data_IF_527122617903
#
_entry.id   IF_527122617903
#
_cell.length_a   1.000
_cell.length_b   1.000
_cell.length_c   1.000
_cell.angle_alpha   90.00
_cell.angle_beta   90.00
_cell.angle_gamma   90.00
#
_symmetry.space_group_name_H-M   'P 1'
#
loop_
_entity.id
_entity.type
_entity.pdbx_description
1 polymer ?
#
# COMPACT_ATOMS: atom_id res chain seq x y z
N UNK A 1 9.01 -1.08 11.51
CA UNK A 1 9.89 0.33 11.31
C UNK A 1 8.64 0.84 10.16
N UNK A 2 8.01 2.00 10.58
CA UNK A 2 7.16 2.62 9.64
C UNK A 2 7.32 3.77 9.08
N UNK A 3 7.12 4.10 7.52
CA UNK A 3 7.66 5.67 7.14
C UNK A 3 6.24 6.04 7.37
N UNK A 4 6.54 7.70 6.92
CA UNK A 4 5.21 8.63 6.79
C UNK A 4 4.28 8.56 5.02
N UNK A 5 4.36 7.57 5.04
CA UNK A 5 3.55 7.11 3.46
C UNK A 5 3.10 5.61 3.90
N UNK A 6 2.87 5.20 5.19
CA UNK A 6 2.20 4.40 5.86
C UNK A 6 2.67 2.57 5.45
N UNK A 7 3.55 2.98 4.98
CA UNK A 7 4.55 1.35 4.34
C UNK A 7 4.89 1.16 6.09
N UNK A 8 4.85 -0.05 6.02
CA UNK A 8 5.63 -0.82 7.25
C UNK A 8 6.59 -2.42 6.69
N UNK A 9 7.90 -1.99 7.71
CA UNK A 9 8.91 -3.40 7.59
C UNK A 9 8.96 -3.65 8.95
N UNK A 10 8.24 -4.96 9.02
CA UNK A 10 8.80 -5.71 10.79
C UNK A 10 10.01 -6.04 10.57
N UNK A 11 10.66 -6.05 11.52
CA UNK A 11 12.45 -6.84 11.30
C UNK A 11 12.11 -8.17 12.90
N UNK A 12 12.54 -9.04 13.04
CA UNK A 12 12.18 -10.07 13.92
C UNK A 12 13.59 -9.99 14.40
N UNK A 13 13.54 -9.40 15.72
CA UNK A 13 15.25 -9.93 16.25
C UNK A 13 14.84 -11.03 16.84
N UNK A 14 15.71 -12.09 16.86
CA UNK A 14 15.48 -13.87 17.93
C UNK A 14 16.88 -13.62 18.89
N UNK A 15 16.82 -13.71 20.03
CA UNK A 15 17.96 -13.38 21.05
C UNK A 15 18.55 -15.00 20.59
N UNK A 16 20.41 -14.86 20.88
CA UNK A 16 21.02 -16.15 20.20
C UNK A 16 21.04 -16.45 22.12
N UNK A 17 20.38 -17.72 22.22
CA UNK A 17 20.82 -18.13 23.41
C UNK A 17 21.57 -18.90 24.51
N UNK A 18 22.64 -19.15 23.19
CA UNK A 18 23.82 -20.67 23.25
C UNK A 18 24.79 -19.55 23.98
N UNK A 19 24.60 -18.41 23.62
CA UNK A 19 26.15 -17.25 24.41
C UNK A 19 25.19 -16.82 26.06
N UNK A 20 23.60 -17.50 26.48
CA UNK A 20 23.53 -17.16 27.75
C UNK A 20 23.79 -18.44 28.18
N UNK A 21 23.49 -19.80 27.89
CA UNK A 21 23.51 -21.08 28.25
C UNK A 21 25.22 -21.18 28.98
N UNK A 22 26.31 -20.45 28.04
CA UNK A 22 27.54 -20.60 28.58
C UNK A 22 27.86 -19.68 29.63
N UNK A 23 27.11 -18.67 29.77
CA UNK A 23 27.05 -17.56 30.55
C UNK A 23 26.36 -18.34 32.54
N UNK A 24 25.54 -19.20 32.18
CA UNK A 24 24.38 -19.85 33.32
C UNK A 24 25.75 -21.01 33.80
N UNK A 25 26.57 -21.64 33.20
CA UNK A 25 27.55 -22.26 33.86
C UNK A 25 28.86 -22.05 33.74
N UNK A 26 28.92 -20.73 34.05
CA UNK A 26 30.64 -20.08 34.71
C UNK A 26 29.84 -19.45 35.51
N UNK A 27 30.20 -19.95 37.36
CA UNK A 27 29.61 -19.47 38.38
C UNK A 27 30.87 -18.43 38.65
N UNK A 28 30.68 -16.87 37.83
CA UNK A 28 31.39 -16.08 38.31
C UNK A 28 31.02 -14.66 38.99
N UNK A 29 31.04 -14.37 40.07
CA UNK A 29 30.55 -13.56 40.91
C UNK A 29 30.65 -11.93 40.53
N UNK A 30 30.57 -11.69 39.37
CA UNK A 30 30.31 -10.41 38.59
C UNK A 30 28.84 -9.86 38.36
N UNK A 31 28.51 -8.52 38.41
CA UNK A 31 27.40 -8.07 38.02
C UNK A 31 26.93 -8.88 37.42
N UNK A 32 25.64 -9.57 36.76
CA UNK A 32 25.00 -9.45 35.47
C UNK A 32 24.96 -8.46 34.87
N UNK A 33 25.86 -8.33 33.36
CA UNK A 33 26.44 -7.66 32.25
C UNK A 33 24.87 -7.84 31.64
N UNK A 34 24.55 -6.40 31.05
CA UNK A 34 22.80 -6.82 31.03
C UNK A 34 22.56 -7.73 29.60
N UNK A 35 21.85 -8.18 29.45
CA UNK A 35 21.84 -9.22 28.33
C UNK A 35 21.44 -8.16 27.19
N UNK A 36 22.34 -7.98 26.11
CA UNK A 36 22.20 -7.24 25.03
C UNK A 36 21.75 -8.27 23.59
N UNK A 37 20.69 -7.52 22.53
CA UNK A 37 20.36 -8.34 21.44
C UNK A 37 21.04 -7.30 20.43
N UNK A 38 21.78 -7.29 19.48
CA UNK A 38 22.58 -7.20 18.66
C UNK A 38 22.12 -7.77 16.88
N UNK A 39 21.14 -6.95 16.14
CA UNK A 39 20.65 -7.26 14.95
C UNK A 39 21.48 -6.10 14.19
N UNK A 40 21.60 -6.61 12.50
CA UNK A 40 21.84 -5.95 11.84
C UNK A 40 21.36 -6.53 10.46
N UNK A 41 20.81 -5.39 9.73
CA UNK A 41 19.63 -5.85 8.38
C UNK A 41 20.10 -4.51 7.22
N UNK A 42 20.33 -5.46 5.98
CA UNK A 42 20.78 -4.59 5.13
C UNK A 42 19.59 -3.44 4.86
N UNK A 43 19.51 -2.20 4.53
CA UNK A 43 18.75 -1.31 4.21
C UNK A 43 18.11 -1.31 3.45
N UNK A 44 16.69 -1.49 3.33
CA UNK A 44 15.89 -2.62 2.07
C UNK A 44 14.10 -1.37 2.75
N UNK A 45 14.26 -0.47 3.28
CA UNK A 45 13.21 0.63 4.00
C UNK A 45 13.68 1.65 3.40
N UNK A 46 12.61 2.39 2.70
CA UNK A 46 12.81 3.96 2.36
C UNK A 46 11.84 4.58 3.87
N UNK A 47 13.12 5.10 4.35
CA UNK A 47 12.23 6.19 5.92
C UNK A 47 12.26 7.46 5.26
N UNK A 48 12.98 8.00 4.24
CA UNK A 48 13.15 9.41 3.95
C UNK A 48 13.46 9.91 2.81
N UNK A 49 12.71 10.83 2.36
CA UNK A 49 13.32 11.30 0.74
C UNK A 49 14.77 11.68 0.89
N UNK A 50 15.86 12.35 2.07
CA UNK A 50 16.85 12.51 1.65
C UNK A 50 17.62 11.49 1.77
N UNK A 51 17.40 9.89 1.95
CA UNK A 51 18.12 8.89 2.04
C UNK A 51 17.92 7.51 1.01
N UNK A 52 18.75 7.51 0.71
CA UNK A 52 18.84 6.09 -0.64
C UNK A 52 18.92 4.88 0.34
N UNK A 53 17.88 3.92 -0.06
CA UNK A 53 17.95 2.63 0.12
C UNK A 53 18.89 1.25 0.53
N UNK A 54 20.60 2.29 0.01
CA UNK A 54 21.89 1.64 0.17
C UNK A 54 22.07 1.88 1.97
N UNK A 55 23.20 0.70 2.59
CA UNK A 55 23.85 0.61 3.45
C UNK A 55 23.14 -0.14 4.42
N UNK A 56 22.92 0.01 6.13
CA UNK A 56 22.76 -1.05 6.40
C UNK A 56 22.01 -0.69 8.25
N UNK A 57 21.17 -1.06 8.64
CA UNK A 57 20.53 -0.75 9.98
C UNK A 57 21.38 -1.92 10.83
N UNK A 58 21.71 -1.28 11.67
CA UNK A 58 22.45 -1.58 13.21
C UNK A 58 21.22 -1.93 14.30
N UNK A 59 21.11 -2.21 15.29
CA UNK A 59 20.27 -2.22 16.29
C UNK A 59 21.33 -3.21 17.68
N UNK A 60 21.14 -2.25 18.53
CA UNK A 60 21.57 -2.77 20.33
C UNK A 60 20.57 -2.71 20.76
N UNK A 61 19.49 -3.54 21.56
CA UNK A 61 18.87 -3.73 22.23
C UNK A 61 19.25 -4.43 23.62
N UNK A 62 19.18 -3.61 25.01
CA UNK A 62 18.86 -4.41 25.96
C UNK A 62 17.87 -4.87 26.58
N UNK A 63 17.74 -6.34 26.61
CA UNK A 63 16.69 -7.08 27.19
C UNK A 63 16.28 -6.14 28.44
N UNK A 64 14.68 -5.95 28.58
CA UNK A 64 14.10 -5.02 29.19
C UNK A 64 13.86 -5.94 30.37
N UNK A 65 13.73 -7.27 30.46
CA UNK A 65 13.33 -8.04 31.84
C UNK A 65 14.47 -8.98 32.56
N UNK A 66 16.25 -8.75 31.86
CA UNK A 66 16.95 -8.83 32.59
C UNK A 66 17.26 -10.24 33.04
N UNK A 67 16.20 -10.97 32.80
CA UNK A 67 16.43 -12.76 33.64
C UNK A 67 15.33 -12.68 34.62
N UNK A 68 14.60 -11.57 34.70
CA UNK A 68 13.05 -11.43 36.34
C UNK A 68 11.97 -10.81 35.15
N UNK A 69 10.98 -11.47 34.97
CA UNK A 69 9.91 -11.30 34.63
C UNK A 69 9.42 -10.31 34.74
N UNK A 70 9.36 -10.13 36.44
CA UNK A 70 8.87 -9.35 37.27
C UNK A 70 8.93 -7.84 37.45
N UNK A 71 10.05 -7.68 36.56
CA UNK A 71 11.17 -6.32 37.01
C UNK A 71 11.37 -6.09 35.59
N UNK A 72 10.69 -5.14 35.20
CA UNK A 72 11.12 -3.95 33.95
C UNK A 72 11.54 -3.35 34.29
N UNK A 73 13.05 -3.05 33.52
CA UNK A 73 14.45 -1.88 33.66
C UNK A 73 14.56 -1.24 32.63
N UNK A 74 13.59 -1.32 31.94
CA UNK A 74 13.27 -0.10 30.86
C UNK A 74 13.69 -0.28 29.51
N UNK A 75 13.32 0.38 28.53
CA UNK A 75 13.68 -0.05 27.10
C UNK A 75 15.26 0.69 26.76
N UNK A 76 15.96 0.53 26.68
CA UNK A 76 17.37 1.14 26.10
C UNK A 76 17.30 0.26 24.48
N UNK A 77 17.38 1.13 23.69
CA UNK A 77 17.71 0.64 21.85
C UNK A 77 18.52 1.73 21.94
N UNK A 78 19.88 0.94 20.99
CA UNK A 78 20.80 1.61 20.00
C UNK A 78 20.24 1.41 18.70
N UNK A 79 20.17 2.53 17.65
CA UNK A 79 19.99 1.98 16.29
C UNK A 79 21.07 3.27 15.65
N UNK A 80 21.79 2.39 15.07
CA UNK A 80 22.59 3.28 13.73
C UNK A 80 22.37 2.56 12.55
N UNK A 81 22.35 3.69 11.80
CA UNK A 81 22.25 3.96 10.36
C UNK A 81 23.83 3.85 9.45
N UNK A 82 24.00 2.44 9.32
CA UNK A 82 25.26 2.73 8.36
C UNK A 82 25.33 2.86 7.10
N UNK A 83 25.77 3.79 6.66
CA UNK A 83 26.29 3.83 4.93
C UNK A 83 26.83 2.82 4.06
N UNK A 84 26.42 2.79 2.89
CA UNK A 84 27.09 1.71 2.04
C UNK A 84 28.53 1.73 1.87
N UNK A 85 29.10 2.60 2.69
CA UNK A 85 30.92 3.39 2.68
C UNK A 85 31.29 2.89 3.86
N UNK A 86 30.55 2.18 4.60
CA UNK A 86 30.35 1.85 5.97
C UNK A 86 30.19 2.74 6.79
N UNK A 87 30.58 4.15 6.54
CA UNK A 87 30.04 5.51 7.99
C UNK A 87 29.02 5.27 8.54
N UNK A 88 28.96 6.04 9.87
CA UNK A 88 27.79 5.90 10.29
C UNK A 88 27.05 7.30 10.15
N UNK A 89 25.58 7.30 9.47
CA UNK A 89 25.12 8.36 9.32
C UNK A 89 24.12 8.90 10.28
N UNK A 90 23.69 7.84 11.13
CA UNK A 90 22.26 8.18 12.24
C UNK A 90 22.77 7.40 13.35
N UNK A 91 22.97 7.66 14.92
CA UNK A 91 22.91 6.95 15.88
C UNK A 91 22.02 7.80 16.45
N UNK A 92 20.83 6.91 17.07
CA UNK A 92 19.93 7.25 17.43
C UNK A 92 19.57 6.58 19.15
N UNK A 93 19.30 6.45 20.01
CA UNK A 93 18.94 6.00 21.24
C UNK A 93 17.79 6.05 21.58
N UNK A 94 16.74 5.06 22.15
CA UNK A 94 15.61 5.28 22.31
C UNK A 94 16.31 4.36 23.92
N UNK A 95 15.73 5.70 25.20
CA UNK A 95 15.78 5.70 26.49
C UNK A 95 14.28 5.51 27.25
N UNK A 96 14.00 4.84 28.13
CA UNK A 96 12.84 5.01 28.86
C UNK A 96 13.65 6.21 29.99
N UNK A 97 12.38 7.06 30.02
CA UNK A 97 12.01 8.49 30.55
C UNK A 97 11.54 8.23 31.76
N UNK A 98 11.87 8.15 33.14
CA UNK A 98 10.74 7.46 34.55
C UNK A 98 10.21 6.15 34.67
N UNK A 99 9.48 6.19 35.22
CA UNK A 99 8.38 4.60 35.54
C UNK A 99 7.19 4.38 34.64
N UNK A 100 7.30 3.07 34.42
CA UNK A 100 6.54 2.57 33.26
C UNK A 100 5.02 3.09 34.04
N UNK A 101 4.06 3.98 32.83
CA UNK A 101 3.00 3.81 33.21
C UNK A 101 1.98 2.80 32.68
N UNK A 102 1.09 2.23 33.85
CA UNK A 102 0.29 1.21 33.57
C UNK A 102 -1.43 1.83 33.18
N UNK A 103 -1.57 1.85 32.01
CA UNK A 103 -2.71 2.38 31.59
C UNK A 103 -4.02 1.80 31.82
N UNK A 104 -3.89 0.28 32.48
CA UNK A 104 -5.01 -0.30 32.64
C UNK A 104 -5.76 0.08 34.14
N UNK A 105 -4.49 0.62 34.76
CA UNK A 105 -4.85 0.55 36.52
C UNK A 105 -4.66 2.23 36.36
N UNK A 106 -5.30 3.25 35.53
CA UNK A 106 -5.51 4.54 35.67
C UNK A 106 -6.64 5.19 35.43
N UNK A 107 -6.88 5.58 36.32
CA UNK A 107 -8.55 6.26 36.29
C UNK A 107 -8.67 7.49 35.13
N UNK A 108 -9.54 7.43 35.03
CA UNK A 108 -10.12 8.72 33.60
C UNK A 108 -9.83 10.14 33.95
N UNK A 109 -9.83 10.50 34.84
CA UNK A 109 -8.90 12.06 34.94
C UNK A 109 -7.39 11.82 34.83
N UNK A 110 -6.74 11.21 35.55
CA UNK A 110 -5.38 10.93 34.80
C UNK A 110 -4.95 10.57 33.12
N UNK A 111 -5.55 9.65 32.44
CA UNK A 111 -6.06 9.63 31.12
C UNK A 111 -6.26 10.90 30.51
N UNK A 112 -7.00 12.07 31.24
CA UNK A 112 -7.14 13.48 30.38
C UNK A 112 -6.24 14.07 30.43
N UNK A 113 -5.57 14.00 31.84
CA UNK A 113 -4.62 14.77 32.27
C UNK A 113 -3.30 14.51 31.08
N UNK A 114 -3.03 13.47 30.88
CA UNK A 114 -1.78 12.69 30.21
C UNK A 114 -2.32 13.11 28.83
N UNK A 115 -3.38 12.78 28.06
CA UNK A 115 -3.70 13.75 26.68
C UNK A 115 -4.02 14.82 26.68
N UNK A 116 -3.81 15.71 27.77
CA UNK A 116 -3.75 16.92 27.62
C UNK A 116 -2.42 17.73 27.77
N UNK A 117 -1.94 16.92 28.09
CA UNK A 117 -0.28 17.24 28.85
C UNK A 117 0.88 17.17 27.38
N UNK A 118 0.17 15.82 26.74
CA UNK A 118 1.06 15.35 25.74
C UNK A 118 0.31 15.59 23.65
N UNK A 119 -0.38 16.23 23.92
CA UNK A 119 -1.36 16.37 23.17
C UNK A 119 -0.52 17.54 21.82
N UNK A 120 0.17 18.92 22.90
CA UNK A 120 1.00 19.54 22.25
C UNK A 120 2.22 19.00 21.29
N UNK A 121 2.79 17.67 21.94
CA UNK A 121 3.77 17.25 21.31
C UNK A 121 3.50 16.59 19.62
N UNK A 122 2.10 15.72 19.93
CA UNK A 122 1.64 15.11 18.68
C UNK A 122 1.40 16.40 17.45
N UNK A 123 0.88 17.31 18.05
CA UNK A 123 0.39 18.48 17.42
C UNK A 123 2.00 19.49 16.47
N UNK A 124 2.57 19.54 17.52
CA UNK A 124 3.66 19.85 16.97
C UNK A 124 4.98 19.60 16.26
N UNK A 125 4.65 17.75 16.37
CA UNK A 125 5.65 16.93 15.81
C UNK A 125 5.21 17.23 14.55
N UNK A 126 4.27 17.27 13.67
CA UNK A 126 4.33 17.73 12.18
C UNK A 126 4.67 18.73 11.64
N UNK A 127 4.82 19.87 12.14
CA UNK A 127 5.09 21.20 11.66
C UNK A 127 6.64 21.03 11.91
N UNK A 128 7.31 20.27 12.72
CA UNK A 128 8.89 20.08 12.96
C UNK A 128 9.09 19.66 11.85
N UNK A 129 8.95 18.65 11.85
CA UNK A 129 9.02 17.21 11.02
C UNK A 129 9.28 18.42 9.48
N UNK A 130 8.08 18.63 8.81
CA UNK A 130 8.19 19.55 7.94
C UNK A 130 9.01 21.21 7.61
N UNK A 131 9.34 21.67 9.01
CA UNK A 131 10.24 22.77 9.00
C UNK A 131 12.14 22.01 8.63
N UNK A 132 12.03 20.55 9.42
CA UNK A 132 13.57 20.23 9.44
C UNK A 132 13.58 19.75 7.73
N UNK A 133 12.79 18.94 7.29
CA UNK A 133 12.82 19.01 5.71
C UNK A 133 12.65 19.68 4.68
N UNK A 134 12.37 20.89 5.13
CA UNK A 134 12.57 21.96 4.46
C UNK A 134 14.08 22.78 4.42
N UNK A 135 14.50 22.89 5.59
CA UNK A 135 15.90 22.88 5.87
C UNK A 135 17.07 22.03 4.88
N UNK A 136 16.52 20.63 5.18
CA UNK A 136 17.70 19.77 4.18
C UNK A 136 17.40 20.14 3.00
N UNK A 137 16.34 20.71 2.37
CA UNK A 137 15.73 20.78 1.20
C UNK A 137 16.44 22.00 0.52
N UNK A 138 16.33 23.55 1.13
CA UNK A 138 16.41 24.55 0.82
C UNK A 138 18.26 25.20 1.17
N UNK A 139 18.58 24.31 2.32
CA UNK A 139 19.40 25.48 2.86
C UNK A 139 21.33 24.28 3.02
N UNK A 140 20.33 22.74 2.96
CA UNK A 140 21.55 21.54 2.72
C UNK A 140 21.42 21.30 1.25
N UNK A 141 20.50 21.22 0.68
CA UNK A 141 20.46 21.05 -1.06
C UNK A 141 20.63 19.30 -1.12
N UNK A 142 20.10 18.77 0.10
CA UNK A 142 20.22 17.24 -0.40
C UNK A 142 19.35 16.87 -1.56
N UNK A 143 20.20 16.09 -2.13
CA UNK A 143 19.31 15.23 -3.39
C UNK A 143 18.10 14.17 -2.68
N UNK A 144 17.10 14.56 -3.07
CA UNK A 144 15.53 13.96 -3.29
C UNK A 144 15.37 13.20 -3.75
N UNK A 145 15.52 12.07 -2.88
CA UNK A 145 15.34 10.17 -3.85
C UNK A 145 14.16 9.92 -3.78
N UNK A 146 13.31 9.75 -4.98
CA UNK A 146 11.30 9.37 -4.95
C UNK A 146 11.53 8.17 -4.29
N UNK A 147 10.27 8.68 -3.59
CA UNK A 147 9.69 7.39 -3.54
C UNK A 147 9.44 5.96 -3.96
N UNK A 148 10.42 4.75 -3.85
CA UNK A 148 10.30 3.59 -4.66
C UNK A 148 9.09 2.60 -3.88
N UNK A 149 8.92 1.78 -4.80
CA UNK A 149 7.49 0.83 -3.93
C UNK A 149 7.93 0.09 -3.16
N UNK A 150 7.27 -0.30 -2.54
CA UNK A 150 7.27 -1.73 -1.41
C UNK A 150 8.01 -2.65 -1.94
N UNK A 151 8.92 -3.48 -1.26
CA UNK A 151 9.60 -4.60 -1.36
C UNK A 151 8.40 -5.57 -1.29
N UNK A 152 8.51 -7.29 -1.81
CA UNK A 152 7.78 -8.09 -1.58
C UNK A 152 7.64 -8.73 -0.04
N UNK A 153 8.47 -8.22 0.57
CA UNK A 153 8.58 -8.14 2.19
C UNK A 153 8.34 -7.18 2.92
N UNK A 154 8.18 -5.94 2.69
CA UNK A 154 7.38 -4.53 2.83
C UNK A 154 5.92 -5.00 2.69
N UNK A 155 5.53 -4.28 4.72
CA UNK A 155 3.71 -4.32 3.92
C UNK A 155 3.25 -2.50 3.39
N UNK A 156 2.75 -2.68 2.51
CA UNK A 156 2.08 -1.59 1.73
C UNK A 156 1.24 -0.86 2.58
N UNK A 157 1.24 0.64 1.78
CA UNK A 157 -0.08 1.35 2.76
C UNK A 157 -1.35 0.65 2.91
N UNK A 158 -2.13 1.07 3.98
CA UNK A 158 -3.76 0.85 3.86
C UNK A 158 -4.65 1.35 2.77
N UNK A 159 -4.88 0.28 2.32
CA UNK A 159 -6.28 0.52 1.09
C UNK A 159 -7.08 1.72 1.54
N UNK A 160 -7.70 2.82 0.68
CA UNK A 160 -8.36 3.64 0.91
C UNK A 160 -9.79 3.75 0.55
N UNK A 161 -10.63 3.74 0.70
CA UNK A 161 -12.08 2.86 0.09
C UNK A 161 -12.24 2.80 -0.86
N UNK A 162 -11.82 3.45 -1.97
CA UNK A 162 -12.36 3.18 -3.57
C UNK A 162 -11.10 2.03 -3.83
N UNK A 163 -9.86 1.72 -3.72
CA UNK A 163 -9.03 0.62 -3.69
C UNK A 163 -9.69 0.15 -3.03
N UNK A 164 -9.96 -0.81 -2.29
CA UNK A 164 -10.75 -1.64 -1.23
C UNK A 164 -12.06 -2.21 -2.15
N UNK A 165 -12.99 -1.53 -2.34
CA UNK A 165 -13.73 -1.51 -3.27
C UNK A 165 -13.54 -2.52 -4.94
N UNK A 166 -12.21 -1.79 -5.36
CA UNK A 166 -11.42 -2.34 -6.60
C UNK A 166 -11.19 -3.28 -6.39
N UNK A 167 -10.50 -3.47 -5.14
CA UNK A 167 -9.51 -5.07 -4.77
C UNK A 167 -10.77 -6.04 -4.58
N UNK A 168 -11.59 -5.66 -3.90
CA UNK A 168 -12.94 -7.01 -4.04
C UNK A 168 -13.24 -7.66 -5.69
N UNK A 169 -13.59 -6.42 -6.48
CA UNK A 169 -13.84 -6.69 -7.28
C UNK A 169 -12.89 -7.68 -8.46
N UNK A 170 -11.62 -6.97 -8.01
CA UNK A 170 -10.17 -7.51 -9.23
C UNK A 170 -10.29 -8.78 -8.52
N UNK A 171 -10.22 -9.37 -6.80
CA UNK A 171 -10.41 -10.60 -6.79
C UNK A 171 -11.18 -11.73 -7.15
N UNK A 172 -12.70 -11.14 -7.60
CA UNK A 172 -13.66 -12.02 -8.23
C UNK A 172 -13.19 -11.98 -9.58
N UNK A 173 -12.72 -10.86 -10.49
CA UNK A 173 -12.43 -11.37 -11.82
C UNK A 173 -10.55 -12.17 -11.63
N UNK A 174 -10.23 -12.12 -11.22
CA UNK A 174 -9.10 -13.17 -10.93
C UNK A 174 -9.53 -14.41 -10.51
N UNK A 175 -10.18 -14.79 -9.95
CA UNK A 175 -10.79 -15.94 -9.33
C UNK A 175 -11.65 -16.51 -10.56
N UNK A 176 -12.79 -15.49 -11.55
CA UNK A 176 -13.21 -15.73 -12.67
C UNK A 176 -12.00 -16.15 -13.87
N UNK A 177 -10.96 -15.63 -14.06
CA UNK A 177 -10.04 -16.17 -15.05
C UNK A 177 -9.43 -17.41 -14.54
N UNK A 178 -8.61 -17.46 -13.45
CA UNK A 178 -8.65 -19.10 -13.28
C UNK A 178 -9.42 -19.74 -13.35
N UNK A 179 -10.73 -19.83 -12.87
CA UNK A 179 -11.64 -20.79 -12.84
C UNK A 179 -11.96 -20.95 -14.65
N UNK A 180 -12.03 -20.11 -15.65
CA UNK A 180 -12.16 -20.31 -16.89
C UNK A 180 -10.94 -20.42 -17.94
N UNK A 181 -9.62 -20.83 -16.83
CA UNK A 181 -8.55 -21.57 -18.00
C UNK A 181 -8.99 -22.84 -17.95
N UNK A 182 -8.52 -23.51 -19.16
CA UNK A 182 -8.16 -24.57 -19.99
C UNK A 182 -6.52 -25.07 -19.08
N UNK A 183 -5.48 -24.51 -18.38
CA UNK A 183 -4.68 -25.45 -18.50
C UNK A 183 -4.76 -25.71 -16.47
N UNK A 184 -4.26 -26.23 -15.99
CA UNK A 184 -4.37 -27.06 -14.77
C UNK A 184 -3.58 -25.68 -13.97
N UNK A 185 -4.17 -25.03 -13.31
CA UNK A 185 -3.73 -23.71 -12.26
C UNK A 185 -4.07 -23.82 -10.90
N UNK A 186 -3.25 -23.48 -10.18
CA UNK A 186 -3.54 -22.99 -8.93
C UNK A 186 -3.22 -21.37 -8.41
N UNK A 187 -3.85 -20.50 -8.44
CA UNK A 187 -3.81 -19.33 -8.05
C UNK A 187 -3.19 -18.58 -6.83
N UNK A 188 -2.33 -18.75 -5.48
CA UNK A 188 -2.54 -17.94 -4.42
C UNK A 188 -2.32 -16.34 -4.50
N UNK A 189 -3.44 -15.69 -4.07
CA UNK A 189 -3.34 -14.28 -4.32
C UNK A 189 -3.47 -13.58 -3.22
N UNK A 190 -2.69 -12.94 -2.88
CA UNK A 190 -2.05 -11.94 -1.98
C UNK A 190 -2.21 -10.55 -1.65
N UNK A 191 -3.78 -10.34 -1.32
CA UNK A 191 -4.13 -8.50 -1.41
C UNK A 191 -3.14 -7.49 -0.60
N UNK A 192 -2.99 -6.28 -0.83
CA UNK A 192 -2.59 -5.29 -0.24
C UNK A 192 -3.23 -4.31 0.31
N UNK A 193 -2.75 -4.22 1.46
CA UNK A 193 -3.57 -2.85 2.31
C UNK A 193 -5.05 -2.92 3.06
N UNK A 194 -5.42 -4.12 2.99
CA UNK A 194 -6.57 -4.60 3.79
C UNK A 194 -6.27 -5.54 4.97
N UNK A 195 -6.53 -5.20 6.52
CA UNK A 195 -6.15 -5.80 8.18
C UNK A 195 -6.71 -7.10 8.01
N UNK A 196 -7.81 -7.44 7.00
CA UNK A 196 -8.42 -8.83 7.48
C UNK A 196 -8.29 -9.67 6.61
N UNK A 197 -7.97 -9.45 5.34
CA UNK A 197 -7.69 -9.96 3.96
C UNK A 197 -6.92 -11.15 4.58
N UNK A 198 -7.07 -12.36 4.37
CA UNK A 198 -6.28 -13.59 4.11
C UNK A 198 -5.81 -13.74 2.72
N UNK A 199 -4.89 -14.69 2.25
CA UNK A 199 -3.91 -14.96 1.19
C UNK A 199 -5.27 -15.89 1.06
N UNK A 200 -5.68 -16.38 -0.41
CA UNK A 200 -6.79 -17.11 -1.15
C UNK A 200 -5.84 -17.53 -2.54
N UNK A 201 -6.46 -18.84 -2.33
CA UNK A 201 -6.18 -19.79 -3.79
C UNK A 201 -7.29 -19.82 -5.07
N UNK A 202 -7.23 -19.84 -5.68
CA UNK A 202 -8.21 -20.26 -6.80
C UNK A 202 -7.54 -20.98 -7.43
N UNK A 203 -8.16 -22.39 -7.72
CA UNK A 203 -8.10 -23.55 -8.61
C UNK A 203 -8.92 -23.87 -10.21
N UNK A 204 -7.82 -24.08 -11.26
CA UNK A 204 -8.83 -23.90 -12.27
C UNK A 204 -9.80 -25.60 -12.45
N UNK A 205 -10.58 -25.55 -13.24
CA UNK A 205 -11.19 -27.30 -13.12
C UNK A 205 -10.88 -28.35 -13.55
N UNK A 206 -9.68 -28.08 -14.24
CA UNK A 206 -8.85 -29.01 -14.67
C UNK A 206 -7.43 -29.77 -13.60
N UNK A 207 -7.54 -28.67 -12.96
CA UNK A 207 -6.52 -29.28 -11.50
C UNK A 207 -7.08 -30.69 -10.83
N UNK A 208 -8.38 -30.80 -10.80
CA UNK A 208 -8.88 -31.78 -10.40
C UNK A 208 -8.47 -33.13 -10.72
N UNK A 209 -7.80 -33.20 -11.90
CA UNK A 209 -8.09 -34.84 -12.62
C UNK A 209 -6.45 -34.87 -12.52
N UNK A 210 -5.47 -33.92 -12.82
CA UNK A 210 -4.15 -33.98 -12.49
C UNK A 210 -2.88 -33.21 -11.53
N UNK A 211 -3.21 -34.01 -10.83
CA UNK A 211 -2.60 -33.35 -9.09
C UNK A 211 -0.70 -33.14 -9.77
N UNK A 212 -0.41 -33.99 -10.49
CA UNK A 212 0.97 -33.80 -10.74
C UNK A 212 1.71 -33.12 -11.54
N UNK A 213 0.42 -31.91 -12.61
CA UNK A 213 0.90 -31.76 -13.46
C UNK A 213 -0.06 -29.78 -13.11
N UNK A 214 -0.06 -29.61 -12.05
CA UNK A 214 -0.90 -28.51 -11.62
C UNK A 214 0.17 -27.40 -11.29
N UNK A 215 0.26 -26.29 -12.00
CA UNK A 215 1.35 -24.91 -12.12
C UNK A 215 0.34 -24.13 -10.94
N UNK A 216 1.05 -23.91 -9.68
CA UNK A 216 1.21 -23.20 -8.54
C UNK A 216 1.58 -21.68 -8.58
N UNK A 217 1.07 -20.80 -8.83
CA UNK A 217 1.41 -19.58 -9.11
C UNK A 217 1.04 -18.61 -8.28
N UNK A 218 1.66 -17.51 -7.22
CA UNK A 218 1.42 -16.77 -6.31
C UNK A 218 2.18 -15.65 -6.78
N UNK A 219 0.42 -14.65 -7.04
CA UNK A 219 0.18 -12.96 -6.92
C UNK A 219 0.49 -12.70 -5.89
N UNK A 220 1.17 -11.54 -5.46
CA UNK A 220 1.03 -10.94 -4.42
C UNK A 220 1.00 -8.91 -4.99
N UNK A 221 0.01 -8.37 -3.96
CA UNK A 221 -0.61 -7.24 -4.53
C UNK A 221 1.06 -6.30 -3.91
N UNK A 222 1.70 -5.30 -4.32
CA UNK A 222 2.51 -4.60 -3.36
C UNK A 222 1.65 -3.41 -2.65
N UNK A 223 1.01 -2.69 -3.42
CA UNK A 223 0.38 -1.48 -2.69
C UNK A 223 -0.71 -1.77 -3.44
N UNK A 224 -1.66 -0.87 -2.71
CA UNK A 224 -3.36 -1.01 -3.12
C UNK A 224 -3.34 -0.03 -4.07
N UNK A 225 -2.16 0.97 -4.35
CA UNK A 225 -2.48 1.73 -5.73
C UNK A 225 -2.63 1.00 -7.41
N UNK A 226 -2.34 -0.65 -6.79
CA UNK A 226 -2.30 -1.22 -8.35
C UNK A 226 -3.85 -1.05 -8.37
N UNK A 227 -4.50 -1.26 -7.45
CA UNK A 227 -6.44 -1.59 -8.30
C UNK A 227 -6.54 -0.12 -8.61
N UNK A 228 -6.79 1.05 -8.54
CA UNK A 228 -6.79 2.05 -9.02
C UNK A 228 -6.17 2.15 -10.32
N UNK A 229 -5.14 1.82 -10.27
CA UNK A 229 -3.78 2.08 -11.66
C UNK A 229 -4.21 1.14 -12.27
N UNK A 230 -5.23 -0.15 -12.21
CA UNK A 230 -5.35 -1.87 -13.01
C UNK A 230 -6.56 -1.22 -14.38
N UNK A 231 -7.55 -0.49 -13.53
CA UNK A 231 -8.82 -0.20 -14.31
C UNK A 231 -8.78 0.99 -15.34
N UNK A 232 -7.67 1.86 -14.76
CA UNK A 232 -6.75 2.60 -16.14
C UNK A 232 -6.49 2.12 -17.46
N UNK A 233 -6.09 0.66 -17.76
CA UNK A 233 -5.72 0.10 -18.65
C UNK A 233 -6.85 -0.37 -19.69
N UNK A 234 -6.83 -0.76 -20.61
CA UNK A 234 -7.59 -1.14 -21.63
C UNK A 234 -7.42 -2.63 -21.91
N UNK A 235 -6.24 -3.44 -21.29
CA UNK A 235 -5.52 -4.70 -21.58
C UNK A 235 -5.20 -5.09 -20.52
N UNK A 236 -5.71 -6.30 -20.00
CA UNK A 236 -5.35 -7.11 -18.47
C UNK A 236 -4.16 -7.28 -18.61
N UNK A 237 -3.33 -8.03 -20.09
CA UNK A 237 -2.34 -8.31 -20.17
C UNK A 237 -1.21 -7.18 -20.10
N UNK A 238 -1.88 -6.63 -20.49
CA UNK A 238 -1.14 -5.15 -20.40
C UNK A 238 -0.77 -4.42 -19.27
N UNK A 239 -1.77 -4.47 -18.29
CA UNK A 239 -2.29 -3.86 -17.81
C UNK A 239 -1.10 -4.37 -16.18
N UNK A 240 -1.24 -6.03 -15.99
CA UNK A 240 -0.74 -6.81 -15.51
C UNK A 240 1.18 -7.10 -16.05
N UNK A 241 1.65 -7.04 -16.99
CA UNK A 241 3.20 -6.67 -17.65
C UNK A 241 3.25 -5.30 -17.11
N UNK A 242 2.70 -4.11 -17.45
CA UNK A 242 3.66 -3.07 -17.25
C UNK A 242 3.27 -2.78 -15.35
N UNK A 243 2.55 -3.25 -14.90
CA UNK A 243 2.71 -2.88 -13.30
C UNK A 243 3.59 -3.86 -12.63
N UNK A 244 3.56 -5.10 -13.16
CA UNK A 244 4.92 -5.83 -13.08
C UNK A 244 6.41 -5.28 -13.37
N UNK A 245 6.84 -5.42 -14.47
CA UNK A 245 8.11 -5.08 -15.07
C UNK A 245 8.42 -3.31 -14.89
N UNK A 246 7.02 -2.07 -15.49
CA UNK A 246 7.21 -0.87 -15.12
C UNK A 246 7.25 -0.74 -13.76
N UNK A 247 6.43 -0.90 -13.51
CA UNK A 247 5.68 0.02 -11.99
C UNK A 247 6.08 -0.73 -10.81
N UNK A 248 6.38 -1.96 -10.75
CA UNK A 248 6.46 -2.83 -9.85
C UNK A 248 5.41 -2.67 -8.47
N UNK A 249 4.39 -2.63 -8.70
CA UNK A 249 3.14 -2.47 -7.66
C UNK A 249 2.71 -3.78 -7.23
N UNK A 250 3.05 -5.01 -8.28
CA UNK A 250 2.81 -6.60 -7.90
C UNK A 250 3.87 -7.11 -8.46
N UNK A 251 3.71 -8.21 -7.09
CA UNK A 251 4.93 -9.15 -7.71
C UNK A 251 4.45 -10.84 -7.61
N UNK A 252 4.90 -11.95 -8.54
CA UNK A 252 4.65 -12.79 -8.90
C UNK A 252 5.42 -13.72 -9.36
N UNK A 253 5.84 -14.88 -8.67
CA UNK A 253 6.48 -15.72 -8.04
C UNK A 253 7.02 -16.37 -9.98
N UNK A 254 5.83 -17.00 -10.78
CA UNK A 254 6.07 -17.55 -12.22
C UNK A 254 5.79 -16.83 -13.03
N UNK A 255 6.09 -15.42 -13.53
CA UNK A 255 5.43 -14.87 -14.48
C UNK A 255 5.91 -15.19 -15.67
N UNK A 256 6.01 -16.23 -16.44
CA UNK A 256 5.64 -17.11 -17.36
C UNK A 256 4.78 -18.01 -17.80
N UNK A 257 3.90 -17.58 -16.65
CA UNK A 257 2.25 -18.22 -16.02
C UNK A 257 1.19 -17.40 -16.57
N UNK A 258 2.02 -15.96 -16.30
CA UNK A 258 0.53 -15.06 -16.37
C UNK A 258 -0.30 -15.15 -18.03
N UNK A 259 0.76 -14.94 -18.90
CA UNK A 259 -0.11 -15.78 -20.36
C UNK A 259 -1.20 -16.35 -20.15
N UNK A 260 -1.24 -17.85 -19.47
CA UNK A 260 -2.38 -18.69 -19.47
C UNK A 260 -3.68 -18.09 -19.04
N UNK A 261 -3.61 -17.25 -17.63
CA UNK A 261 -4.10 -16.21 -17.02
C UNK A 261 -4.85 -15.09 -17.60
N UNK A 262 -4.56 -14.43 -18.01
CA UNK A 262 -4.86 -13.08 -18.65
C UNK A 262 -4.96 -13.20 -20.24
N UNK A 263 -4.05 -13.86 -21.10
CA UNK A 263 -4.14 -14.01 -22.84
C UNK A 263 -5.15 -14.55 -23.32
N UNK A 264 -6.50 -14.44 -23.31
CA UNK A 264 -7.35 -15.18 -23.19
C UNK A 264 -8.49 -14.48 -24.73
N UNK A 265 -9.12 -15.67 -25.16
CA UNK A 265 -10.01 -14.69 -26.48
C UNK A 265 -10.74 -14.39 -26.23
N UNK A 266 -10.49 -12.98 -27.54
CA UNK A 266 -11.39 -11.67 -27.48
C UNK A 266 -12.23 -11.55 -26.65
N UNK A 267 -12.85 -10.40 -25.76
CA UNK A 267 -13.76 -10.03 -25.20
C UNK A 267 -14.94 -10.23 -26.26
N UNK A 268 -16.36 -10.55 -25.70
CA UNK A 268 -17.33 -10.58 -26.26
C UNK A 268 -17.77 -8.75 -27.15
N UNK A 269 -18.42 -8.10 -27.77
CA UNK A 269 -18.77 -7.36 -28.28
C UNK A 269 -19.98 -6.53 -27.05
N UNK A 270 -19.68 -5.68 -26.92
CA UNK A 270 -20.45 -4.62 -25.84
C UNK A 270 -21.64 -5.29 -25.69
N UNK A 271 -22.19 -6.39 -24.87
CA UNK A 271 -23.56 -6.64 -24.26
C UNK A 271 -23.76 -5.79 -23.30
N UNK A 272 -24.34 -4.66 -23.52
CA UNK A 272 -24.83 -3.49 -22.64
C UNK A 272 -26.10 -3.85 -21.79
N UNK A 273 -26.94 -4.62 -21.24
CA UNK A 273 -28.09 -4.72 -21.18
C UNK A 273 -28.94 -3.10 -20.51
N UNK A 274 -28.15 -1.82 -20.38
CA UNK A 274 -28.97 -0.90 -19.83
C UNK A 274 -28.62 0.51 -20.57
N UNK A 275 -29.52 1.43 -20.69
CA UNK A 275 -29.06 2.49 -21.25
C UNK A 275 -27.86 3.45 -20.50
N UNK A 276 -28.57 3.56 -19.34
CA UNK A 276 -27.29 4.27 -18.62
C UNK A 276 -26.44 3.58 -18.21
N UNK A 277 -26.20 2.29 -18.14
CA UNK A 277 -24.26 1.22 -18.50
C UNK A 277 -24.00 1.56 -19.37
N UNK A 278 -24.45 2.30 -20.66
CA UNK A 278 -24.23 2.10 -21.74
C UNK A 278 -23.46 4.22 -21.61
N UNK A 279 -24.04 4.85 -21.65
CA UNK A 279 -23.69 6.44 -21.38
C UNK A 279 -22.49 6.12 -20.27
N UNK A 280 -22.32 5.13 -19.05
CA UNK A 280 -21.30 5.29 -17.79
C UNK A 280 -20.15 4.48 -18.65
N UNK A 281 -20.44 3.03 -19.21
CA UNK A 281 -18.92 2.81 -19.82
C UNK A 281 -18.35 3.44 -20.83
N UNK A 282 -19.35 4.05 -22.22
CA UNK A 282 -18.58 4.78 -22.99
C UNK A 282 -18.16 6.19 -22.29
N UNK A 283 -18.94 6.48 -21.69
CA UNK A 283 -17.89 8.03 -21.39
C UNK A 283 -16.36 7.25 -20.47
N UNK A 284 -16.38 6.01 -19.28
CA UNK A 284 -15.00 5.39 -19.02
C UNK A 284 -14.44 5.14 -20.07
N UNK A 285 -14.91 4.68 -21.44
CA UNK A 285 -13.62 4.42 -22.30
C UNK A 285 -13.44 5.64 -22.86
N UNK A 286 -13.92 6.92 -22.72
CA UNK A 286 -13.16 7.99 -23.36
C UNK A 286 -12.57 9.05 -22.37
N UNK A 287 -12.66 8.78 -21.06
CA UNK A 287 -11.64 9.39 -20.16
C UNK A 287 -10.38 7.97 -19.84
N UNK A 288 -10.66 7.08 -20.47
CA UNK A 288 -9.27 5.97 -19.86
C UNK A 288 -8.19 6.33 -20.42
N UNK A 289 -7.18 6.31 -19.68
CA UNK A 289 -5.86 6.90 -20.53
C UNK A 289 -4.90 5.76 -19.62
N UNK A 290 -3.55 5.34 -20.23
CA UNK A 290 -2.76 4.69 -19.71
C UNK A 290 -1.93 5.26 -18.28
N UNK A 291 -2.08 4.86 -17.06
CA UNK A 291 -1.55 5.35 -15.92
C UNK A 291 -0.14 6.07 -16.37
N UNK A 292 0.44 7.17 -15.65
CA UNK A 292 1.74 7.76 -16.03
C UNK A 292 2.71 6.43 -15.24
N UNK A 293 4.31 6.33 -15.41
CA UNK A 293 4.88 5.24 -15.48
C UNK A 293 5.06 6.03 -13.34
N UNK A 294 5.44 5.08 -12.61
CA UNK A 294 5.97 5.34 -11.46
C UNK A 294 7.58 5.62 -11.38
N UNK A 295 7.87 6.54 -11.19
CA UNK A 295 9.43 6.93 -11.59
C UNK A 295 10.18 6.34 -10.47
N UNK A 296 11.58 6.16 -10.48
CA UNK A 296 12.33 5.17 -9.38
C UNK A 296 13.62 5.37 -9.89
N UNK A 297 14.51 6.24 -9.66
CA UNK A 297 16.11 6.44 -9.62
C UNK A 297 16.30 5.53 -7.94
N UNK A 298 16.94 4.37 -8.36
CA UNK A 298 17.44 3.63 -7.51
C UNK A 298 18.60 4.50 -7.00
N UNK A 299 19.45 5.20 -7.80
CA UNK A 299 20.65 6.05 -7.70
C UNK A 299 20.69 7.36 -8.08
N UNK A 300 21.44 8.45 -8.06
CA UNK A 300 21.63 9.44 -8.35
C UNK A 300 22.17 9.57 -9.78
N UNK A 301 22.40 8.34 -10.22
CA UNK A 301 23.14 7.88 -11.72
C UNK A 301 22.28 7.37 -12.68
N UNK A 302 21.15 6.85 -12.05
CA UNK A 302 19.54 6.53 -12.78
C UNK A 302 19.06 7.99 -13.31
N UNK A 303 19.46 8.64 -14.29
CA UNK A 303 18.43 9.36 -15.68
C UNK A 303 17.52 9.11 -15.75
N UNK A 304 16.31 9.72 -15.23
CA UNK A 304 14.78 9.87 -15.48
C UNK A 304 14.67 8.95 -16.56
N UNK A 305 14.34 7.46 -16.50
CA UNK A 305 13.83 6.90 -18.15
C UNK A 305 12.77 7.64 -18.33
N UNK A 306 13.20 7.15 -19.77
CA UNK A 306 12.11 8.11 -20.79
C UNK A 306 10.65 8.26 -20.21
N UNK A 307 9.98 9.43 -20.68
CA UNK A 307 8.88 9.83 -20.22
C UNK A 307 7.96 8.90 -21.01
N UNK A 308 7.51 7.73 -21.48
CA UNK A 308 6.93 7.03 -22.12
C UNK A 308 5.37 8.20 -21.96
N UNK A 309 4.97 8.71 -22.97
CA UNK A 309 4.15 9.85 -23.30
C UNK A 309 2.65 8.93 -23.13
N UNK A 310 1.77 9.33 -22.38
CA UNK A 310 0.43 8.37 -22.24
C UNK A 310 0.21 7.84 -23.11
N UNK A 311 -0.14 6.89 -23.68
CA UNK A 311 -1.35 6.17 -24.91
C UNK A 311 -2.14 6.56 -25.07
N UNK A 312 -2.85 6.93 -26.00
CA UNK A 312 -3.95 8.07 -26.03
C UNK A 312 -4.82 5.98 -26.45
N UNK A 313 -5.79 5.79 -25.13
CA UNK A 313 -6.22 4.37 -25.08
C UNK A 313 -8.02 4.36 -25.50
N UNK A 314 -8.48 5.71 -25.86
CA UNK A 314 -9.92 6.19 -26.26
C UNK A 314 -10.37 5.23 -27.51
N UNK A 315 -10.00 4.75 -28.42
CA UNK A 315 -9.80 4.21 -28.99
C UNK A 315 -10.04 2.39 -29.12
N UNK A 316 -9.87 2.08 -27.81
CA UNK A 316 -9.99 0.75 -27.60
C UNK A 316 -11.26 0.02 -26.97
N UNK A 317 -11.78 -1.19 -26.99
CA UNK A 317 -12.35 -2.17 -26.19
C UNK A 317 -12.31 -1.59 -25.10
N UNK A 318 -14.27 -2.16 -24.36
CA UNK A 318 -14.22 -2.01 -23.13
C UNK A 318 -12.98 -3.06 -22.40
N UNK A 319 -12.80 -3.06 -21.22
CA UNK A 319 -11.15 -3.68 -20.30
C UNK A 319 -12.39 -4.68 -20.26
N UNK A 320 -11.61 -5.98 -20.41
CA UNK A 320 -11.82 -7.60 -19.82
C UNK A 320 -12.62 -7.41 -18.14
N UNK A 321 -12.04 -6.53 -17.56
CA UNK A 321 -12.82 -6.56 -16.20
C UNK A 321 -14.10 -5.63 -16.27
N UNK A 322 -14.39 -4.58 -17.10
CA UNK A 322 -15.02 -3.73 -17.33
C UNK A 322 -16.35 -4.82 -17.72
N UNK A 323 -16.15 -5.63 -18.86
CA UNK A 323 -16.39 -6.77 -19.25
C UNK A 323 -17.30 -7.94 -18.39
N UNK A 324 -16.29 -8.24 -17.50
CA UNK A 324 -17.02 -9.32 -16.64
C UNK A 324 -17.66 -8.29 -15.59
N UNK A 325 -18.06 -7.28 -15.10
CA UNK A 325 -18.61 -6.43 -13.68
C UNK A 325 -20.40 -6.61 -14.81
N UNK A 326 -19.96 -6.29 -16.30
CA UNK A 326 -21.74 -5.62 -16.58
C UNK A 326 -22.19 -7.31 -17.23
N UNK A 327 -21.57 -8.77 -16.64
CA UNK A 327 -21.95 -9.83 -17.92
C UNK A 327 -21.62 -10.58 -16.22
N UNK A 328 -21.14 -10.86 -14.86
CA UNK A 328 -21.39 -11.59 -14.22
C UNK A 328 -21.45 -10.88 -12.28
N UNK A 329 -21.41 -9.77 -12.95
CA UNK A 329 -21.96 -9.00 -11.40
C UNK A 329 -23.53 -9.17 -10.79
N UNK A 330 -23.56 -8.78 -9.95
CA UNK A 330 -25.01 -7.96 -9.35
C UNK A 330 -25.30 -7.03 -9.69
N UNK A 331 -26.95 -6.54 -10.17
CA UNK A 331 -26.80 -4.84 -10.63
C UNK A 331 -26.34 -4.03 -9.36
N UNK A 332 -26.23 -4.48 -7.68
CA UNK A 332 -25.60 -3.07 -6.98
C UNK A 332 -23.97 -3.06 -7.43
N UNK A 333 -23.40 -4.18 -7.65
CA UNK A 333 -22.11 -4.48 -7.47
C UNK A 333 -21.84 -3.83 -8.99
N UNK A 334 -22.64 -3.45 -9.98
CA UNK A 334 -22.05 -3.17 -11.12
C UNK A 334 -22.76 -1.46 -11.23
N UNK A 335 -23.74 -1.20 -10.38
CA UNK A 335 -23.96 0.15 -10.11
C UNK A 335 -22.98 1.38 -9.46
N UNK A 336 -22.04 0.07 -8.15
CA UNK A 336 -21.08 0.86 -7.73
C UNK A 336 -19.75 0.93 -8.40
N UNK A 337 -19.42 0.22 -8.91
CA UNK A 337 -18.27 0.07 -10.05
C UNK A 337 -18.52 1.04 -10.93
N UNK A 338 -19.48 1.30 -11.53
CA UNK A 338 -19.72 1.80 -12.79
C UNK A 338 -19.51 4.17 -12.11
N UNK A 339 -20.03 3.84 -11.10
CA UNK A 339 -20.40 5.20 -10.21
C UNK A 339 -18.59 5.34 -9.69
N UNK A 340 -17.74 4.30 -8.94
CA UNK A 340 -16.54 4.47 -8.53
C UNK A 340 -15.73 5.54 -10.08
N UNK A 341 -15.28 4.12 -11.07
CA UNK A 341 -14.95 4.80 -11.94
C UNK A 341 -15.38 5.83 -12.75
N UNK A 342 -16.50 6.29 -13.08
CA UNK A 342 -16.37 7.73 -13.84
C UNK A 342 -16.03 8.67 -12.65
N UNK A 343 -16.31 8.95 -11.23
CA UNK A 343 -15.40 9.79 -10.34
C UNK A 343 -14.44 9.57 -10.18
N UNK A 344 -13.47 8.46 -10.67
CA UNK A 344 -12.17 8.70 -10.58
C UNK A 344 -11.71 9.34 -12.07
N UNK A 345 -12.06 8.15 -12.97
CA UNK A 345 -11.84 8.76 -14.10
C UNK A 345 -11.86 10.55 -14.57
N UNK A 346 -13.32 11.12 -13.90
CA UNK A 346 -13.41 12.69 -13.97
C UNK A 346 -12.42 13.59 -12.94
N UNK A 347 -12.26 12.93 -11.59
CA UNK A 347 -11.21 13.58 -10.84
C UNK A 347 -9.76 13.43 -11.62
N UNK A 348 -9.23 12.25 -11.86
CA UNK A 348 -7.98 11.79 -12.82
C UNK A 348 -7.84 13.34 -14.19
N UNK A 349 -8.79 13.53 -14.30
CA UNK A 349 -9.01 14.37 -15.81
C UNK A 349 -8.86 16.19 -15.39
N UNK A 350 -9.82 16.21 -14.15
CA UNK A 350 -10.09 17.99 -13.95
C UNK A 350 -9.57 18.12 -12.91
N UNK A 351 -9.34 17.31 -11.99
CA UNK A 351 -9.00 17.57 -10.04
C UNK A 351 -8.08 16.86 -9.72
N UNK A 352 -6.96 16.82 -10.61
CA UNK A 352 -5.67 15.95 -9.93
C UNK A 352 -5.51 15.10 -9.44
N UNK A 353 -6.68 14.18 -9.86
CA UNK A 353 -6.66 12.55 -9.41
C UNK A 353 -7.11 12.91 -7.72
N UNK A 354 -7.80 13.98 -7.19
CA UNK A 354 -8.36 14.34 -6.03
C UNK A 354 -9.95 14.04 -5.88
N UNK A 355 -10.57 13.02 -5.17
CA UNK A 355 -11.85 12.56 -5.58
C UNK A 355 -12.91 13.29 -4.66
N UNK A 356 -12.06 14.53 -3.69
CA UNK A 356 -12.74 14.52 -2.44
C UNK A 356 -13.61 15.79 -2.69
N UNK A 357 -12.68 16.45 -4.27
CA UNK A 357 -12.85 17.96 -4.54
C UNK A 357 -14.65 18.10 -5.79
N UNK A 358 -14.57 15.95 -5.95
CA UNK A 358 -15.82 15.78 -6.65
C UNK A 358 -17.10 15.42 -6.08
N UNK A 359 -16.23 15.27 -4.51
CA UNK A 359 -17.57 15.33 -3.55
C UNK A 359 -18.21 16.72 -2.73
N UNK A 360 -16.92 17.18 -2.73
CA UNK A 360 -17.36 18.73 -2.70
C UNK A 360 -17.92 19.26 -3.50
N UNK A 361 -17.48 19.76 -4.50
CA UNK A 361 -18.36 20.31 -5.81
C UNK A 361 -20.11 19.48 -6.03
N UNK A 362 -20.46 18.28 -5.86
CA UNK A 362 -21.46 17.80 -5.57
C UNK A 362 -22.29 18.11 -4.43
N UNK A 363 -22.17 18.43 -3.34
CA UNK A 363 -22.24 19.07 -2.12
C UNK A 363 -22.64 20.53 -2.61
N UNK A 364 -21.98 21.02 -3.38
CA UNK A 364 -22.33 22.90 -3.68
C UNK A 364 -23.15 22.68 -4.43
N UNK A 365 -23.20 21.93 -5.76
CA UNK A 365 -24.49 21.54 -6.68
C UNK A 365 -25.51 21.15 -5.73
N UNK A 366 -25.57 20.37 -5.19
CA UNK A 366 -26.85 20.04 -4.67
C UNK A 366 -27.29 21.09 -3.59
N UNK A 367 -26.89 22.04 -2.89
CA UNK A 367 -26.98 22.98 -2.01
C UNK A 367 -27.48 24.39 -2.84
N UNK A 368 -26.67 24.08 -4.16
CA UNK A 368 -27.51 25.75 -5.20
C UNK A 368 -28.53 25.34 -5.84
N UNK A 369 -29.24 23.51 -5.90
CA UNK A 369 -30.05 23.56 -6.11
C UNK A 369 -31.43 23.15 -5.29
N UNK A 370 -31.02 23.19 -4.49
CA UNK A 370 -32.23 23.23 -3.25
C UNK A 370 -32.17 25.11 -2.62
N UNK A 371 -31.07 25.22 -2.68
CA UNK A 371 -31.36 26.99 -2.40
C UNK A 371 -32.15 27.43 -3.69
N UNK A 372 -32.19 27.22 -5.01
CA UNK A 372 -32.80 27.67 -5.91
C UNK A 372 -34.34 26.95 -5.73
N UNK A 373 -34.87 25.98 -6.11
CA UNK A 373 -35.87 25.15 -5.44
C UNK A 373 -36.85 25.70 -4.70
N UNK A 374 -35.98 26.35 -3.14
CA UNK A 374 -36.71 26.96 -1.89
C UNK A 374 -36.95 29.00 -2.56
N UNK A 375 -35.68 29.07 -3.66
CA UNK A 375 -36.59 30.54 -4.19
C UNK A 375 -37.56 30.96 -4.77
N UNK A 376 -37.89 29.61 -5.51
CA UNK A 376 -39.08 29.86 -6.36
C UNK A 376 -40.32 28.85 -6.03
N UNK A 377 -39.80 27.92 -4.67
CA UNK A 377 -41.04 27.52 -4.28
C UNK A 377 -41.79 28.67 -3.15
N UNK A 378 -41.31 29.80 -2.66
CA UNK A 378 -41.75 31.04 -1.76
C UNK A 378 -41.94 32.16 -3.30
N UNK A 379 -42.56 31.66 -4.29
CA UNK A 379 -43.06 32.75 -5.03
C UNK A 379 -44.27 32.51 -5.94
N UNK A 380 -45.05 32.30 -4.86
CA UNK A 380 -46.81 32.28 -5.14
C UNK A 380 -47.09 33.31 -4.32
N UNK A 381 -47.48 34.74 -5.80
CA UNK A 381 -48.02 35.11 -4.91
C UNK A 381 -49.37 35.26 -4.42
N UNK A 382 -50.09 35.60 -3.47
CA UNK A 382 -51.05 35.92 -2.68
C UNK A 382 -52.00 36.14 -3.59
#
# INVERSE_FOLDING_TARGET
MNNIFGERRPYLVIRDTADDATRISSEETSHPTPAWVKASWKKDFHMSPFNSRKGSYSMLARDPFEGNVESFSGIDIALDLVSSKGQSKVATRLLSDGTPIDASQMGSLKKAEFALTWFWVVFLTFPRIVREAASLFFYHQLHVWYRPEPLKDSLGRLANSTEAKLESIFRQYLRFLVEQSSSPLSVTYVPSGLQESSEETFTSPESSGHQEQIEHVKIKILTPVFYSRFVHYAHDFEAIFCELAENCTIWVDRPETLPKIFLKKQPPPLYVPGFMDFLYFKTIQRLRRRPPNIMRPMTSADSAGSTTTPEDLRGFRISPMDAFVLEHSSRETRASYRSLLARMFVADRFFFSIPEIIDAVLLIGRLSVASWLLSFGSAIPR
#
